data_IF_667099085465
#
_entry.id   IF_667099085465
#
_cell.length_a   1.000
_cell.length_b   1.000
_cell.length_c   1.000
_cell.angle_alpha   90.00
_cell.angle_beta   90.00
_cell.angle_gamma   90.00
#
_symmetry.space_group_name_H-M   'P 1'
#
loop_
_entity.id
_entity.type
_entity.pdbx_description
1 polymer ?
#
# COMPACT_ATOMS: atom_id res chain seq x y z
N UNK A 1 9.56 -15.41 4.79
CA UNK A 1 9.26 -14.45 4.39
C UNK A 1 7.99 -14.59 3.16
N UNK A 2 8.25 -15.29 1.87
CA UNK A 2 7.56 -15.44 0.98
C UNK A 2 6.14 -15.48 2.04
N UNK A 3 5.59 -16.67 2.30
CA UNK A 3 4.71 -16.13 2.89
C UNK A 3 3.76 -15.50 3.68
N UNK A 4 4.41 -14.14 4.40
CA UNK A 4 3.59 -13.17 4.63
C UNK A 4 4.37 -12.28 3.64
N UNK A 5 4.61 -12.19 2.60
CA UNK A 5 4.40 -11.28 1.44
C UNK A 5 3.43 -11.56 0.59
N UNK A 6 2.87 -12.66 0.20
CA UNK A 6 2.31 -13.27 -0.61
C UNK A 6 0.53 -12.91 0.36
N UNK A 7 1.04 -12.85 1.71
CA UNK A 7 -0.74 -12.78 2.87
C UNK A 7 -0.88 -11.24 2.20
N UNK A 8 -0.09 -10.22 2.04
CA UNK A 8 -0.71 -9.30 1.36
C UNK A 8 -1.65 -9.24 0.02
N UNK A 9 -0.96 -10.48 -0.77
CA UNK A 9 -1.66 -10.01 -2.09
C UNK A 9 -3.20 -11.04 -1.78
N UNK A 10 -2.63 -12.14 -0.83
CA UNK A 10 -4.44 -12.55 -0.59
C UNK A 10 -5.58 -11.47 -0.08
N UNK A 11 -4.78 -10.67 0.94
CA UNK A 11 -5.84 -9.62 1.42
C UNK A 11 -6.31 -8.61 0.02
N UNK A 12 -5.38 -7.95 -0.48
CA UNK A 12 -5.90 -7.18 -1.76
C UNK A 12 -6.79 -7.74 -2.36
N UNK A 13 -6.67 -8.97 -2.88
CA UNK A 13 -7.67 -10.00 -3.87
C UNK A 13 -9.14 -10.24 -2.45
N UNK A 14 -8.98 -10.35 -1.11
CA UNK A 14 -10.12 -10.39 -0.61
C UNK A 14 -10.87 -8.77 -0.70
N UNK A 15 -10.02 -7.88 -0.89
CA UNK A 15 -11.06 -7.00 -0.73
C UNK A 15 -11.29 -6.50 -1.97
N UNK A 16 -11.03 -6.85 -2.90
CA UNK A 16 -11.66 -6.88 -4.59
C UNK A 16 -12.63 -7.93 -4.46
N UNK A 17 -12.40 -8.99 -4.46
CA UNK A 17 -13.71 -10.01 -3.92
C UNK A 17 -15.13 -9.50 -4.30
N UNK A 18 -15.40 -8.69 -3.07
CA UNK A 18 -16.69 -7.85 -3.61
C UNK A 18 -16.95 -7.71 -4.83
N UNK A 19 -16.08 -6.72 -5.59
CA UNK A 19 -15.96 -6.45 -6.97
C UNK A 19 -15.98 -7.44 -8.12
N UNK A 20 -15.67 -8.54 -7.75
CA UNK A 20 -15.70 -9.78 -8.86
C UNK A 20 -16.90 -10.43 -8.52
N UNK A 21 -17.99 -10.14 -7.53
CA UNK A 21 -19.00 -11.39 -7.64
C UNK A 21 -19.71 -11.80 -9.03
N UNK A 22 -20.00 -12.97 -9.18
CA UNK A 22 -20.89 -13.41 -10.38
C UNK A 22 -19.82 -13.58 -11.33
N UNK A 23 -18.31 -13.34 -11.34
CA UNK A 23 -17.56 -14.07 -12.20
C UNK A 23 -16.78 -15.53 -12.40
N UNK A 24 -16.51 -16.07 -13.33
CA UNK A 24 -15.97 -17.21 -13.05
C UNK A 24 -14.87 -17.73 -12.56
N UNK A 25 -14.93 -18.77 -11.77
CA UNK A 25 -13.56 -19.17 -10.68
C UNK A 25 -12.54 -18.74 -11.41
N UNK A 26 -11.88 -19.46 -13.05
CA UNK A 26 -10.71 -19.01 -14.23
C UNK A 26 -10.79 -17.61 -14.31
N UNK A 27 -11.54 -17.23 -14.25
CA UNK A 27 -11.46 -15.19 -14.51
C UNK A 27 -10.85 -14.99 -13.60
N UNK A 28 -11.51 -15.21 -12.22
CA UNK A 28 -10.53 -14.68 -10.73
C UNK A 28 -9.57 -15.18 -10.24
N UNK A 29 -9.18 -16.22 -10.95
CA UNK A 29 -7.59 -16.65 -10.58
C UNK A 29 -6.39 -16.02 -11.86
N UNK A 30 -7.05 -15.57 -13.00
CA UNK A 30 -6.21 -15.02 -14.03
C UNK A 30 -6.30 -13.82 -13.31
N UNK A 31 -6.65 -13.28 -12.72
CA UNK A 31 -6.95 -11.66 -12.57
C UNK A 31 -6.15 -11.80 -11.52
N UNK A 32 -6.28 -12.29 -10.13
CA UNK A 32 -5.59 -12.74 -9.28
C UNK A 32 -3.75 -12.63 -9.49
N UNK A 33 -3.61 -13.61 -10.18
CA UNK A 33 -2.57 -14.00 -10.64
C UNK A 33 -1.98 -12.86 -11.18
N UNK A 34 -2.44 -11.83 -12.07
CA UNK A 34 -1.86 -10.74 -12.64
C UNK A 34 -2.15 -9.58 -11.92
N UNK A 35 -1.74 -9.77 -10.71
CA UNK A 35 -2.81 -8.38 -9.79
C UNK A 35 -1.52 -7.72 -9.50
N UNK A 36 -1.16 -6.25 -9.39
CA UNK A 36 -0.41 -5.89 -8.17
C UNK A 36 -0.73 -4.87 -7.97
N UNK A 37 0.45 -4.30 -6.67
CA UNK A 37 -0.15 -2.85 -6.01
C UNK A 37 -1.05 -1.72 -6.59
N UNK A 38 -0.07 -1.43 -7.93
CA UNK A 38 -0.47 -0.13 -8.84
C UNK A 38 -2.02 -0.41 -9.11
N UNK A 39 -1.51 -1.67 -9.89
CA UNK A 39 -3.20 -2.11 -10.98
C UNK A 39 -4.37 -2.51 -9.82
N UNK A 40 -4.25 -2.79 -8.66
CA UNK A 40 -5.07 -2.85 -7.31
C UNK A 40 -5.37 -1.52 -6.85
N UNK A 41 -4.47 -0.59 -6.73
CA UNK A 41 -4.91 0.64 -6.62
C UNK A 41 -6.04 1.46 -7.69
N UNK A 42 -5.34 1.11 -8.41
CA UNK A 42 -6.58 2.01 -10.01
C UNK A 42 -7.46 1.40 -10.08
N UNK A 43 -7.90 -0.35 -10.10
CA UNK A 43 -8.69 -0.78 -10.53
C UNK A 43 -9.76 -0.66 -9.09
N UNK A 44 -9.52 -0.57 -7.60
CA UNK A 44 -9.93 -0.25 -6.45
C UNK A 44 -10.60 1.04 -6.96
N UNK A 45 -10.31 2.22 -7.10
CA UNK A 45 -10.24 3.53 -7.08
C UNK A 45 -11.75 3.44 -8.17
N UNK A 46 -11.05 3.03 -9.40
CA UNK A 46 -12.24 2.88 -10.68
C UNK A 46 -13.48 1.99 -10.61
N UNK A 47 -13.50 1.13 -9.30
CA UNK A 47 -14.75 0.19 -8.70
C UNK A 47 -14.99 0.91 -7.84
N UNK A 48 -14.33 2.34 -7.11
CA UNK A 48 -15.02 2.48 -5.81
C UNK A 48 -15.86 4.19 -6.64
N UNK A 49 -15.49 4.24 -7.93
CA UNK A 49 -15.71 5.72 -8.22
C UNK A 49 -16.95 5.59 -9.63
N UNK A 50 -16.82 4.63 -10.42
CA UNK A 50 -17.71 4.33 -11.55
C UNK A 50 -18.10 2.97 -11.69
N UNK A 51 -19.83 2.93 -11.47
CA UNK A 51 -21.04 1.36 -10.83
C UNK A 51 -21.02 0.97 -12.59
N UNK A 52 -20.38 1.63 -13.56
CA UNK A 52 -20.60 0.91 -15.03
C UNK A 52 -18.90 0.28 -15.35
N UNK A 53 -18.19 0.07 -14.54
CA UNK A 53 -16.68 -0.57 -14.50
C UNK A 53 -17.00 -2.25 -14.67
N UNK A 54 -16.56 -3.03 -15.32
CA UNK A 54 -17.14 -4.42 -15.91
C UNK A 54 -15.59 -4.76 -15.21
N UNK A 55 -15.71 -6.03 -14.69
CA UNK A 55 -14.73 -6.80 -14.24
C UNK A 55 -14.07 -7.18 -15.45
N UNK A 56 -14.01 -7.41 -16.65
CA UNK A 56 -13.59 -7.51 -17.95
C UNK A 56 -12.43 -6.09 -18.00
N UNK A 57 -13.16 -4.84 -17.98
CA UNK A 57 -12.04 -4.09 -18.22
C UNK A 57 -10.90 -3.96 -17.36
N UNK A 58 -11.33 -4.38 -16.40
CA UNK A 58 -10.49 -4.33 -15.07
C UNK A 58 -8.98 -5.64 -15.62
N UNK A 59 -9.66 -6.31 -16.28
CA UNK A 59 -8.55 -7.48 -16.67
C UNK A 59 -7.54 -6.62 -17.74
N UNK A 60 -8.34 -5.86 -18.58
CA UNK A 60 -7.48 -5.45 -19.52
C UNK A 60 -6.66 -4.47 -19.17
N UNK A 61 -6.68 -3.61 -17.79
CA UNK A 61 -6.22 -3.08 -16.89
C UNK A 61 -4.63 -3.63 -17.04
N UNK A 62 -4.70 -4.73 -16.71
CA UNK A 62 -3.86 -5.56 -16.21
C UNK A 62 -2.82 -6.12 -16.94
N UNK A 63 -3.95 -6.44 -17.77
CA UNK A 63 -2.91 -6.96 -19.12
C UNK A 63 -1.96 -6.02 -19.76
N UNK A 64 -2.94 -4.73 -20.04
CA UNK A 64 -1.75 -3.88 -20.59
C UNK A 64 -0.88 -3.03 -19.50
N UNK A 65 -0.93 -2.53 -18.49
CA UNK A 65 0.03 -2.91 -17.22
C UNK A 65 1.00 -3.58 -17.18
N UNK A 66 0.94 -4.66 -17.69
CA UNK A 66 2.21 -5.46 -17.79
C UNK A 66 2.71 -5.63 -18.84
N UNK A 67 2.29 -5.78 -20.19
CA UNK A 67 2.68 -5.65 -21.53
C UNK A 67 3.20 -4.32 -21.15
N UNK A 68 3.27 -3.02 -21.07
CA UNK A 68 3.81 -1.83 -20.88
C UNK A 68 4.95 -1.79 -20.01
N UNK A 69 4.78 -2.55 -18.65
CA UNK A 69 6.22 -2.85 -17.55
C UNK A 69 7.22 -3.81 -18.34
N UNK A 70 6.84 -4.55 -19.58
CA UNK A 70 7.50 -5.66 -19.96
C UNK A 70 8.55 -5.27 -21.01
N UNK A 71 7.57 -3.95 -21.78
CA UNK A 71 8.22 -3.37 -23.23
C UNK A 71 9.17 -2.50 -22.64
N UNK A 72 8.47 -1.79 -21.48
CA UNK A 72 9.92 -1.18 -20.47
C UNK A 72 10.91 -1.36 -20.05
N UNK A 73 11.14 -2.63 -19.42
CA UNK A 73 11.42 -3.37 -18.78
C UNK A 73 12.85 -3.79 -20.05
N UNK A 74 12.52 -3.97 -21.31
CA UNK A 74 12.84 -5.02 -22.86
C UNK A 74 13.76 -3.56 -23.10
N UNK A 75 13.63 -2.64 -23.39
CA UNK A 75 14.33 -1.19 -23.87
C UNK A 75 14.87 -0.59 -22.93
N UNK A 76 14.53 -0.49 -21.36
CA UNK A 76 15.46 -0.18 -20.75
C UNK A 76 16.97 -1.19 -20.22
N UNK A 77 16.41 -2.39 -20.35
CA UNK A 77 18.10 -3.28 -20.48
C UNK A 77 18.57 -3.34 -21.61
N UNK A 78 17.75 -3.10 -22.84
CA UNK A 78 18.67 -2.85 -24.06
C UNK A 78 19.81 -1.42 -23.91
N UNK A 79 18.40 -0.59 -23.80
CA UNK A 79 19.94 0.78 -23.11
C UNK A 79 20.70 0.87 -21.91
N UNK A 80 20.18 -0.12 -21.13
CA UNK A 80 21.02 -0.15 -19.81
C UNK A 80 22.11 -1.31 -20.20
N UNK A 81 22.37 -1.84 -21.32
CA UNK A 81 23.32 -2.69 -21.47
C UNK A 81 24.20 -2.16 -22.73
N UNK A 82 23.81 -0.79 -23.47
CA UNK A 82 24.25 -0.30 -23.95
C UNK A 82 25.28 0.95 -23.76
N UNK A 83 25.36 1.90 -22.23
CA UNK A 83 25.46 2.38 -21.94
C UNK A 83 26.04 2.09 -20.43
N UNK A 84 27.51 2.32 -20.17
CA UNK A 84 28.17 2.14 -18.88
C UNK A 84 27.30 3.07 -17.65
N UNK A 85 26.32 2.74 -16.88
CA UNK A 85 25.77 3.51 -16.32
C UNK A 85 26.69 3.08 -14.67
N UNK A 86 26.63 3.84 -14.21
CA UNK A 86 27.41 3.91 -12.71
C UNK A 86 26.54 3.06 -11.74
N UNK A 87 26.50 2.03 -11.20
CA UNK A 87 25.71 1.12 -9.89
C UNK A 87 25.44 2.54 -9.33
N UNK A 88 26.30 3.29 -8.66
CA UNK A 88 26.77 4.27 -7.55
C UNK A 88 25.34 5.09 -7.50
N UNK A 89 25.10 5.92 -9.10
CA UNK A 89 23.70 6.52 -9.10
C UNK A 89 22.64 5.73 -9.19
N UNK A 90 22.30 4.51 -9.17
CA UNK A 90 21.30 3.36 -9.55
C UNK A 90 21.29 3.26 -8.11
N UNK A 91 22.10 2.72 -7.53
CA UNK A 91 21.75 2.81 -5.92
C UNK A 91 21.45 3.97 -4.73
N UNK A 92 21.56 5.27 -5.34
CA UNK A 92 21.42 6.43 -4.73
C UNK A 92 19.71 6.54 -5.06
N UNK A 93 19.19 6.28 -6.23
CA UNK A 93 17.72 6.31 -7.44
C UNK A 93 16.83 5.64 -6.46
N UNK A 94 17.67 4.06 -6.00
CA UNK A 94 16.51 3.40 -5.67
C UNK A 94 16.57 3.94 -3.95
N UNK A 95 17.24 3.83 -3.46
CA UNK A 95 17.31 4.33 -1.84
C UNK A 95 16.23 5.56 -1.62
N UNK A 96 16.62 6.31 -2.40
CA UNK A 96 15.85 7.87 -2.74
C UNK A 96 14.33 7.63 -3.01
N UNK A 97 13.88 6.39 -3.69
CA UNK A 97 12.51 6.22 -4.38
C UNK A 97 11.97 5.46 -2.79
N UNK A 98 12.93 4.57 -2.37
CA UNK A 98 12.40 4.07 -0.33
C UNK A 98 11.49 5.55 -0.13
N UNK A 99 12.55 6.05 0.24
CA UNK A 99 12.98 7.33 1.40
C UNK A 99 11.87 8.18 0.90
N UNK A 100 11.10 7.95 -0.29
CA UNK A 100 9.73 8.97 -1.30
C UNK A 100 8.85 8.11 -0.56
N UNK A 101 8.48 7.00 -0.79
CA UNK A 101 7.43 6.13 -0.73
C UNK A 101 6.91 6.27 1.19
N UNK A 102 7.99 6.36 2.08
CA UNK A 102 7.99 6.65 3.70
C UNK A 102 7.79 8.08 3.56
N UNK A 103 8.15 9.24 3.31
CA UNK A 103 7.72 10.36 3.24
C UNK A 103 6.54 10.73 2.94
N UNK A 104 5.97 10.08 1.74
CA UNK A 104 4.72 10.18 1.42
C UNK A 104 3.14 9.63 2.32
N UNK A 105 3.94 8.64 3.06
CA UNK A 105 2.89 8.06 4.35
C UNK A 105 2.50 9.05 5.57
N UNK A 106 3.94 9.55 5.61
CA UNK A 106 3.87 10.63 6.94
C UNK A 106 3.41 11.74 7.10
N UNK A 107 2.26 11.35 6.88
CA UNK A 107 0.58 12.62 6.99
C UNK A 107 0.53 13.47 8.24
N UNK A 108 0.66 13.21 9.18
CA UNK A 108 0.55 13.08 10.89
C UNK A 108 1.37 13.16 11.64
N UNK A 109 1.58 13.56 12.55
CA UNK A 109 2.54 13.76 13.90
C UNK A 109 2.50 12.64 14.20
N UNK A 110 1.42 11.83 14.62
CA UNK A 110 1.36 10.49 15.26
C UNK A 110 1.93 9.62 14.31
N UNK A 111 1.63 9.37 12.74
CA UNK A 111 2.17 8.67 12.23
C UNK A 111 3.68 8.62 12.08
N UNK A 112 4.57 9.51 12.34
CA UNK A 112 5.58 10.02 12.76
C UNK A 112 6.52 9.26 13.93
N UNK A 113 5.71 9.66 15.27
CA UNK A 113 6.28 8.93 16.38
C UNK A 113 6.25 7.37 15.96
N UNK A 114 5.18 6.62 15.70
CA UNK A 114 4.91 5.52 15.53
C UNK A 114 5.69 4.86 14.44
N UNK A 115 6.24 5.69 13.56
CA UNK A 115 7.38 5.03 12.58
C UNK A 115 8.58 5.20 13.31
N UNK A 116 9.20 5.97 13.58
CA UNK A 116 10.20 5.88 14.87
C UNK A 116 10.13 4.66 15.75
N UNK A 117 9.06 5.02 16.30
CA UNK A 117 9.09 3.30 17.31
C UNK A 117 9.01 2.33 16.65
N UNK A 118 8.49 1.78 15.62
CA UNK A 118 8.45 0.62 14.55
C UNK A 118 9.83 0.63 14.09
N UNK A 119 10.89 1.41 13.42
CA UNK A 119 12.36 1.16 12.97
C UNK A 119 13.29 0.92 14.23
N UNK A 120 12.72 0.99 15.62
CA UNK A 120 13.70 0.90 16.99
C UNK A 120 13.21 -0.51 17.02
N UNK A 121 12.01 -0.60 17.18
CA UNK A 121 11.74 -2.27 17.74
C UNK A 121 11.32 -2.94 16.83
N UNK A 122 11.78 -2.54 15.47
CA UNK A 122 12.98 -3.44 13.99
C UNK A 122 13.87 -3.76 14.70
N UNK A 123 14.85 -3.20 14.72
CA UNK A 123 16.24 -3.44 15.49
C UNK A 123 16.20 -4.67 16.21
N UNK A 124 14.87 -4.01 17.46
CA UNK A 124 15.03 -4.61 19.01
C UNK A 124 14.88 -6.16 18.02
N UNK A 125 13.81 -6.19 17.95
CA UNK A 125 13.69 -7.54 17.37
C UNK A 125 14.21 -8.31 16.11
N UNK A 126 14.87 -7.80 15.10
CA UNK A 126 16.02 -8.49 14.47
C UNK A 126 16.79 -9.25 15.27
N UNK A 127 17.48 -8.36 16.48
CA UNK A 127 18.61 -8.64 16.97
C UNK A 127 18.29 -9.80 17.88
N UNK A 128 16.84 -10.17 18.98
CA UNK A 128 16.60 -11.13 19.32
C UNK A 128 16.20 -12.69 18.28
N UNK A 129 15.42 -12.70 17.44
CA UNK A 129 14.66 -13.39 16.89
C UNK A 129 15.93 -14.25 15.21
N UNK A 130 17.21 -13.37 15.00
CA UNK A 130 17.80 -13.47 14.43
C UNK A 130 17.18 -13.89 12.89
N UNK A 131 16.44 -13.47 12.62
CA UNK A 131 15.37 -14.08 11.47
C UNK A 131 14.21 -12.89 11.22
N UNK A 132 14.18 -12.91 9.34
CA UNK A 132 13.34 -11.81 8.65
C UNK A 132 12.42 -11.80 9.62
N UNK A 133 11.58 -12.74 10.46
CA UNK A 133 10.25 -12.53 10.96
C UNK A 133 9.94 -11.61 12.12
N UNK A 134 11.45 -11.26 12.94
CA UNK A 134 11.62 -10.30 13.76
C UNK A 134 10.92 -8.41 12.89
N UNK A 135 11.39 -8.57 11.85
CA UNK A 135 10.83 -7.54 10.97
C UNK A 135 9.00 -7.48 11.06
N UNK A 136 8.30 -8.54 10.85
CA UNK A 136 6.76 -8.70 10.66
C UNK A 136 6.09 -8.95 12.13
N UNK A 137 6.81 -9.55 13.10
CA UNK A 137 6.68 -9.02 14.72
C UNK A 137 6.74 -7.20 14.93
N UNK A 138 7.70 -7.09 14.74
CA UNK A 138 7.55 -5.51 14.67
C UNK A 138 6.71 -4.90 14.18
N UNK A 139 6.38 -4.76 13.10
CA UNK A 139 5.53 -4.30 12.16
C UNK A 139 4.01 -4.06 12.54
N UNK A 140 3.74 -5.71 13.37
CA UNK A 140 2.47 -5.83 13.91
C UNK A 140 2.73 -5.04 15.12
N UNK A 141 3.48 -5.40 16.10
CA UNK A 141 3.45 -4.63 17.33
C UNK A 141 3.48 -3.25 17.41
N UNK A 142 4.29 -2.59 16.34
CA UNK A 142 3.78 -0.78 16.01
C UNK A 142 2.72 -0.68 15.57
N UNK A 143 2.00 -1.54 14.42
CA UNK A 143 0.77 -1.27 14.45
C UNK A 143 -0.51 -1.38 15.42
N UNK A 144 -0.48 -2.46 16.10
CA UNK A 144 -0.85 -2.12 17.34
C UNK A 144 -0.63 -1.04 18.05
N UNK A 145 0.49 -1.05 19.08
CA UNK A 145 0.63 -0.13 19.20
C UNK A 145 0.25 1.56 19.08
N UNK A 146 0.05 1.56 17.90
CA UNK A 146 -0.07 2.83 16.82
C UNK A 146 -1.80 2.63 17.21
N UNK A 147 -2.68 1.89 16.61
CA UNK A 147 -4.21 1.97 16.70
C UNK A 147 -4.23 1.96 18.17
N UNK A 148 -3.84 1.57 19.42
CA UNK A 148 -4.59 1.74 20.61
C UNK A 148 -4.37 3.33 21.01
N UNK A 149 -2.90 3.59 20.60
CA UNK A 149 -2.56 5.23 21.01
C UNK A 149 -3.76 6.24 20.05
N UNK A 150 -3.76 6.05 18.68
CA UNK A 150 -4.96 6.49 18.30
C UNK A 150 -6.21 6.37 19.00
N UNK A 151 -6.64 5.04 18.94
CA UNK A 151 -7.82 5.10 19.80
C UNK A 151 -8.34 5.64 20.83
N UNK A 152 -6.99 5.81 21.38
CA UNK A 152 -7.26 6.77 23.26
C UNK A 152 -7.15 7.76 23.13
N UNK A 153 -6.59 8.35 22.04
CA UNK A 153 -5.98 10.37 21.77
C UNK A 153 -7.54 10.67 21.61
N UNK A 154 -8.21 9.76 20.21
CA UNK A 154 -9.50 10.08 20.04
C UNK A 154 -10.73 9.88 21.11
N UNK A 155 -10.50 9.60 21.69
CA UNK A 155 -11.67 9.16 22.95
C UNK A 155 -11.31 9.95 24.11
N UNK A 156 -10.16 10.87 24.46
CA UNK A 156 -10.17 11.65 25.73
C UNK A 156 -9.38 13.00 24.99
N UNK A 157 -9.28 13.32 23.74
CA UNK A 157 -8.97 14.86 22.78
C UNK A 157 -9.14 14.72 21.79
N UNK A 158 -10.79 14.68 21.28
CA UNK A 158 -10.97 14.46 20.04
C UNK A 158 -10.59 16.19 18.97
N UNK A 159 -10.20 16.92 19.76
CA UNK A 159 -9.96 18.20 19.31
C UNK A 159 -8.33 18.52 19.29
N UNK A 160 -7.44 17.14 19.05
CA UNK A 160 -6.30 17.63 19.21
C UNK A 160 -5.34 17.62 17.79
N UNK A 161 -4.75 18.53 17.25
CA UNK A 161 -3.80 18.99 16.33
C UNK A 161 -3.08 17.44 15.81
N UNK A 162 -2.60 16.73 16.77
CA UNK A 162 -1.89 15.55 16.29
C UNK A 162 -2.74 14.68 15.68
N UNK A 163 -3.94 14.80 15.19
CA UNK A 163 -4.60 13.77 14.75
C UNK A 163 -5.46 14.38 13.58
N UNK A 164 -5.45 15.54 12.94
CA UNK A 164 -5.69 16.21 11.80
C UNK A 164 -4.99 15.44 10.58
N UNK A 165 -5.93 14.58 9.86
CA UNK A 165 -5.56 14.48 8.82
C UNK A 165 -6.43 15.17 7.62
N UNK A 166 -5.09 15.60 6.77
CA UNK A 166 -5.32 16.71 5.65
C UNK A 166 -6.78 15.54 5.09
N UNK A 167 -8.01 16.58 4.87
CA UNK A 167 -9.04 16.03 4.02
C UNK A 167 -8.85 15.00 3.20
N UNK A 168 -9.22 13.64 3.56
CA UNK A 168 -9.65 12.43 2.41
C UNK A 168 -10.16 13.16 1.17
N UNK A 169 -9.63 12.87 0.36
CA UNK A 169 -10.13 13.71 -1.27
C UNK A 169 -10.86 12.21 -1.61
N UNK A 170 -11.38 11.15 -1.00
CA UNK A 170 -12.51 10.39 -1.09
C UNK A 170 -13.34 10.68 -0.24
N UNK A 171 -14.40 11.33 -0.17
CA UNK A 171 -15.67 11.22 1.43
C UNK A 171 -16.04 9.90 1.27
N UNK A 172 -15.73 10.03 2.66
CA UNK A 172 -16.50 9.06 3.96
C UNK A 172 -17.60 8.85 4.08
N UNK A 173 -18.81 8.56 4.17
CA UNK A 173 -20.04 9.00 4.12
C UNK A 173 -20.31 9.28 5.88
N UNK A 174 -19.11 9.47 6.69
CA UNK A 174 -18.56 9.53 8.04
C UNK A 174 -18.81 11.62 7.93
N UNK A 175 -18.65 12.12 6.48
CA UNK A 175 -18.46 13.48 7.00
C UNK A 175 -19.97 14.27 6.78
N UNK A 176 -20.90 13.35 6.67
CA UNK A 176 -22.69 13.92 6.52
C UNK A 176 -23.07 14.17 7.67
N UNK A 177 -22.78 14.18 8.70
CA UNK A 177 -23.42 13.97 10.73
C UNK A 177 -22.64 15.43 11.03
N UNK A 178 -21.61 15.40 10.38
CA UNK A 178 -21.15 16.87 11.12
C UNK A 178 -21.18 18.07 10.63
N UNK A 179 -21.94 18.23 9.38
CA UNK A 179 -22.39 19.53 8.71
C UNK A 179 -23.93 19.98 9.01
N UNK A 180 -24.87 18.78 9.47
CA UNK A 180 -26.38 19.14 10.22
C UNK A 180 -26.52 20.07 11.30
N UNK A 181 -25.37 20.35 12.06
CA UNK A 181 -25.10 21.09 13.52
C UNK A 181 -24.35 22.51 13.86
N UNK A 182 -24.50 22.79 12.31
CA UNK A 182 -24.49 24.57 12.76
C UNK A 182 -24.99 25.84 12.21
#
# INVERSE_FOLDING_TARGET
MMFFLELRYALLGSSLSKYLHGESLGFTALFAASMNDENYALNYLKFSTDKKFTPREALHVEHMTLLFWTVSNLIGSLIGSAINIDLTIVHFALTALFLYMIVMQLKNGLIIVICILSGFLAAFFMVITKSTLGLVLSTLAASFIGFVVEATIRKYRPKSGWLRSMKNPAGSPEDADEDVDE
#
